data_IF_460647814205
#
_entry.id   IF_460647814205
#
_cell.length_a   1.000
_cell.length_b   1.000
_cell.length_c   1.000
_cell.angle_alpha   90.00
_cell.angle_beta   90.00
_cell.angle_gamma   90.00
#
_symmetry.space_group_name_H-M   'P 1'
#
loop_
_entity.id
_entity.type
_entity.pdbx_description
1 polymer ?
#
# COMPACT_ATOMS: atom_id res chain seq x y z
N UNK A 1 26.41 -29.64 -6.85
CA UNK A 1 25.64 -29.08 -6.80
C UNK A 1 24.74 -27.69 -6.59
N UNK A 2 25.34 -26.98 -5.38
CA UNK A 2 24.65 -26.23 -4.41
C UNK A 2 24.64 -24.57 -5.04
N UNK A 3 25.14 -24.10 -5.44
CA UNK A 3 25.50 -22.94 -5.95
C UNK A 3 24.03 -22.27 -6.77
N UNK A 4 23.47 -22.82 -7.86
CA UNK A 4 22.22 -22.29 -8.50
C UNK A 4 21.32 -21.98 -7.60
N UNK A 5 20.98 -22.84 -6.71
CA UNK A 5 19.56 -22.43 -6.11
C UNK A 5 19.65 -20.75 -4.98
N UNK A 6 21.13 -20.74 -4.34
CA UNK A 6 21.26 -19.95 -3.74
C UNK A 6 21.02 -18.39 -5.03
N UNK A 7 21.62 -18.55 -6.12
CA UNK A 7 21.63 -17.79 -6.99
C UNK A 7 20.42 -16.86 -7.65
N UNK A 8 19.32 -18.08 -7.81
CA UNK A 8 18.19 -17.63 -7.68
C UNK A 8 17.75 -17.00 -7.49
N UNK A 9 17.33 -17.24 -5.68
CA UNK A 9 17.07 -16.74 -4.70
C UNK A 9 17.25 -15.42 -4.71
N UNK A 10 18.76 -14.82 -4.60
CA UNK A 10 19.11 -13.47 -5.06
C UNK A 10 18.34 -12.66 -6.08
N UNK A 11 18.40 -13.45 -7.29
CA UNK A 11 17.68 -12.79 -8.60
C UNK A 11 16.43 -12.24 -7.99
N UNK A 12 15.56 -13.61 -7.66
CA UNK A 12 14.39 -13.28 -7.39
C UNK A 12 14.16 -12.17 -6.31
N UNK A 13 14.63 -11.86 -5.42
CA UNK A 13 14.85 -10.99 -4.34
C UNK A 13 15.36 -9.73 -4.61
N UNK A 14 15.94 -9.70 -5.70
CA UNK A 14 16.37 -8.18 -6.59
C UNK A 14 15.48 -7.76 -7.28
N UNK A 15 14.72 -8.79 -8.12
CA UNK A 15 13.44 -8.43 -9.18
C UNK A 15 12.18 -7.84 -8.07
N UNK A 16 12.23 -8.33 -7.18
CA UNK A 16 10.99 -7.77 -5.98
C UNK A 16 11.44 -6.82 -5.16
N UNK A 17 12.58 -6.41 -4.66
CA UNK A 17 13.30 -4.91 -4.54
C UNK A 17 12.74 -4.11 -5.36
N UNK A 18 13.12 -4.64 -6.53
CA UNK A 18 13.33 -3.15 -7.77
C UNK A 18 12.32 -2.93 -8.48
N UNK A 19 11.10 -4.00 -8.02
CA UNK A 19 9.51 -3.73 -8.30
C UNK A 19 9.06 -2.45 -7.40
N UNK A 20 9.29 -2.74 -6.31
CA UNK A 20 9.31 -1.78 -4.89
C UNK A 20 9.68 -0.79 -5.03
N UNK A 21 10.98 0.09 -5.86
CA UNK A 21 11.43 0.65 -6.50
C UNK A 21 10.83 1.54 -7.41
N UNK A 22 10.09 1.21 -8.01
CA UNK A 22 8.89 1.28 -9.04
C UNK A 22 8.13 2.44 -8.86
N UNK A 23 7.47 2.36 -7.99
CA UNK A 23 6.69 3.03 -7.08
C UNK A 23 7.30 4.37 -7.09
N UNK A 24 6.89 5.53 -7.75
CA UNK A 24 7.13 6.89 -7.46
C UNK A 24 7.63 7.17 -6.37
N UNK A 25 8.56 8.00 -5.86
CA UNK A 25 8.88 8.21 -4.59
C UNK A 25 8.00 9.38 -4.18
N UNK A 26 7.38 9.09 -3.23
CA UNK A 26 6.25 9.59 -2.88
C UNK A 26 4.61 9.58 -2.73
N UNK A 27 4.45 8.54 -3.96
CA UNK A 27 3.36 8.57 -4.45
C UNK A 27 2.28 7.54 -3.20
N UNK A 28 3.08 6.96 -2.75
CA UNK A 28 2.25 6.36 -1.22
C UNK A 28 1.94 7.13 -0.42
N UNK A 29 2.57 8.20 -0.01
CA UNK A 29 2.18 9.16 0.57
C UNK A 29 1.50 10.02 0.42
N UNK A 30 1.51 11.04 -0.62
CA UNK A 30 0.39 11.61 -1.47
C UNK A 30 -1.22 10.58 -1.27
N UNK A 31 -1.50 9.27 -2.05
CA UNK A 31 -2.71 8.97 -1.45
C UNK A 31 -3.01 8.61 -0.42
N UNK A 32 -1.76 8.26 0.83
CA UNK A 32 -2.52 8.24 2.23
C UNK A 32 -3.08 9.56 2.71
N UNK A 33 -2.38 10.46 2.22
CA UNK A 33 -2.62 11.79 2.39
C UNK A 33 -4.22 12.36 1.50
N UNK A 34 -4.22 11.68 0.89
CA UNK A 34 -5.91 11.94 0.07
C UNK A 34 -6.91 11.04 0.53
N UNK A 35 -6.73 9.86 1.28
CA UNK A 35 -7.51 8.28 1.47
C UNK A 35 -7.58 9.30 3.05
N UNK A 36 -6.91 9.85 3.81
CA UNK A 36 -6.87 10.44 4.81
C UNK A 36 -8.00 11.82 5.35
N UNK A 37 -7.92 12.21 3.94
CA UNK A 37 -9.14 13.50 3.95
C UNK A 37 -9.91 12.89 3.64
N UNK A 38 -10.19 12.19 2.79
CA UNK A 38 -11.44 11.52 2.20
C UNK A 38 -12.27 10.35 3.15
N UNK A 39 -11.52 9.41 3.72
CA UNK A 39 -12.69 8.87 4.54
C UNK A 39 -12.73 9.53 5.81
N UNK A 40 -11.40 10.67 6.54
CA UNK A 40 -11.68 11.19 7.82
C UNK A 40 -13.04 12.08 7.37
N UNK A 41 -13.48 12.58 6.11
CA UNK A 41 -15.16 12.89 6.59
C UNK A 41 -16.24 11.84 6.76
N UNK A 42 -15.83 10.69 6.88
CA UNK A 42 -16.66 9.80 7.43
C UNK A 42 -16.39 8.86 8.38
N UNK A 43 -15.15 8.96 8.54
CA UNK A 43 -14.72 8.02 10.03
C UNK A 43 -13.82 9.03 11.02
N UNK A 44 -13.25 8.29 11.77
CA UNK A 44 -12.56 9.05 13.14
C UNK A 44 -11.19 8.07 12.17
N UNK A 45 -10.87 9.17 11.56
CA UNK A 45 -9.32 8.41 10.56
C UNK A 45 -7.89 8.95 11.54
N UNK A 46 -7.51 7.98 12.15
CA UNK A 46 -5.86 7.91 12.94
C UNK A 46 -5.42 7.72 12.00
N UNK A 47 -4.39 8.76 10.65
CA UNK A 47 -3.18 8.44 9.26
C UNK A 47 -2.14 6.92 9.52
N UNK A 48 -1.75 7.15 11.26
CA UNK A 48 -1.39 5.57 11.36
C UNK A 48 -1.68 4.31 11.27
N UNK A 49 -3.69 4.38 11.43
CA UNK A 49 -4.13 3.08 11.08
C UNK A 49 -4.50 3.05 9.64
N UNK A 50 -4.53 3.67 8.84
CA UNK A 50 -4.81 3.34 7.78
C UNK A 50 -3.31 2.63 7.07
N UNK A 51 -4.12 1.26 6.19
CA UNK A 51 -2.88 0.75 5.94
C UNK A 51 -2.94 0.86 4.46
N UNK A 52 -2.15 0.96 3.95
CA UNK A 52 -2.17 1.10 2.25
C UNK A 52 -0.74 0.47 1.99
N UNK A 53 -1.30 -0.61 1.01
CA UNK A 53 -0.30 -1.62 0.45
C UNK A 53 -0.09 -1.41 -0.94
N UNK A 54 0.84 -1.35 -1.87
CA UNK A 54 0.95 -1.25 -3.42
C UNK A 54 1.27 -2.29 -3.81
N UNK A 55 1.08 -3.07 -4.76
CA UNK A 55 1.79 -4.54 -4.83
C UNK A 55 2.05 -4.44 -6.45
N UNK A 56 2.21 -5.87 -7.28
CA UNK A 56 2.32 -5.95 -8.19
C UNK A 56 1.92 -7.38 -8.25
N UNK A 57 0.65 -8.02 -9.33
CA UNK A 57 -0.01 -9.37 -9.33
C UNK A 57 1.20 -10.02 -10.58
N UNK A 58 0.98 -11.25 -10.15
CA UNK A 58 1.66 -11.98 -11.39
C UNK A 58 1.27 -11.83 -13.15
N UNK A 59 0.82 -10.62 -12.97
CA UNK A 59 0.61 -10.38 -14.91
C UNK A 59 1.01 -8.86 -15.15
N UNK A 60 1.93 -8.95 -13.84
CA UNK A 60 2.54 -7.18 -13.98
C UNK A 60 1.42 -5.81 -13.58
N UNK A 61 0.58 -6.04 -12.93
CA UNK A 61 -0.86 -5.13 -12.76
C UNK A 61 -0.01 -4.41 -11.54
N UNK A 62 -0.39 -3.08 -11.20
CA UNK A 62 -0.28 -2.62 -9.58
C UNK A 62 -1.63 -3.05 -9.19
N UNK A 63 -1.45 -3.24 -7.85
CA UNK A 63 -2.14 -3.93 -6.50
C UNK A 63 -2.51 -2.58 -5.53
N UNK A 64 -3.51 -2.16 -5.05
CA UNK A 64 -3.66 -1.24 -4.29
C UNK A 64 -5.21 -1.98 -3.13
N UNK A 65 -4.34 -2.12 -1.96
CA UNK A 65 -4.70 -2.60 -0.82
C UNK A 65 -4.79 -1.53 0.33
N UNK A 66 -6.14 -1.19 0.51
CA UNK A 66 -6.36 -0.24 1.74
C UNK A 66 -7.50 -0.64 2.63
N UNK A 67 -6.83 -1.04 3.64
CA UNK A 67 -7.24 -1.52 4.89
C UNK A 67 -7.33 0.07 6.47
N UNK A 68 -8.60 -0.01 6.47
CA UNK A 68 -9.14 0.92 8.00
C UNK A 68 -9.74 0.32 9.21
N UNK A 69 -9.02 0.55 9.97
CA UNK A 69 -10.04 0.08 11.45
C UNK A 69 -10.25 1.30 12.12
N UNK A 70 -11.14 1.37 11.97
CA UNK A 70 -12.19 2.69 13.49
C UNK A 70 -13.20 2.43 14.11
N UNK A 71 -12.79 3.07 14.98
CA UNK A 71 -14.13 2.53 16.25
C UNK A 71 -15.25 3.89 16.30
N UNK A 72 -15.12 4.81 15.26
CA UNK A 72 -16.29 5.71 15.25
C UNK A 72 -15.98 6.08 13.84
N UNK A 73 -17.49 5.81 13.22
CA UNK A 73 -18.06 6.68 12.41
C UNK A 73 -18.94 7.83 12.63
N UNK A 74 -18.60 9.20 11.55
CA UNK A 74 -18.75 10.24 11.74
C UNK A 74 -20.46 10.54 11.50
N UNK A 75 -20.98 11.08 12.25
CA UNK A 75 -22.57 11.20 11.84
C UNK A 75 -22.38 12.65 10.92
N UNK A 76 -22.74 12.43 9.63
CA UNK A 76 -23.04 12.85 9.17
C UNK A 76 -24.41 13.52 8.52
N UNK A 77 -24.19 15.14 9.51
CA UNK A 77 -25.40 15.77 9.19
C UNK A 77 -25.71 15.59 7.96
N UNK A 78 -27.06 15.10 7.77
CA UNK A 78 -28.19 15.20 6.56
C UNK A 78 -28.64 16.79 6.41
N UNK A 79 -27.84 17.54 5.46
CA UNK A 79 -28.24 18.40 4.72
C UNK A 79 -29.68 18.68 4.67
#
# INVERSE_FOLDING_TARGET
MEHKGKEAVMRLKRVLLTDKEQIPSGLTASLRSDLVELLGTYFDVEPEKLGLEIGLDVNGRYTVEISLMTDRVKHLRSV
#
